data_IF_355306600503
#
_entry.id   IF_355306600503
#
_cell.length_a   1.000
_cell.length_b   1.000
_cell.length_c   1.000
_cell.angle_alpha   90.00
_cell.angle_beta   90.00
_cell.angle_gamma   90.00
#
_symmetry.space_group_name_H-M   'P 1'
#
loop_
_entity.id
_entity.type
_entity.pdbx_description
1 polymer ?
#
# COMPACT_ATOMS: atom_id res chain seq x y z
N UNK A 1 26.34 6.71 -8.67
CA UNK A 1 25.18 6.02 -8.65
C UNK A 1 24.99 4.74 -7.41
N UNK A 2 24.05 5.65 -6.40
CA UNK A 2 23.73 4.96 -4.86
C UNK A 2 22.71 3.65 -5.07
N UNK A 3 23.29 2.16 -5.11
CA UNK A 3 22.41 1.24 -4.72
C UNK A 3 21.73 1.66 -3.69
N UNK A 4 20.16 1.55 -4.27
CA UNK A 4 19.03 1.44 -3.74
C UNK A 4 18.83 0.19 -3.01
N UNK A 5 18.83 -0.47 -1.62
CA UNK A 5 18.21 -1.31 -1.30
C UNK A 5 17.15 -1.73 -0.13
N UNK A 6 16.13 -2.38 -0.95
CA UNK A 6 14.66 -2.73 -0.24
C UNK A 6 14.84 -3.73 0.54
N UNK A 7 14.54 -3.39 1.97
CA UNK A 7 14.98 -4.04 3.01
C UNK A 7 13.21 -4.97 3.45
N UNK A 8 13.20 -6.17 3.87
CA UNK A 8 12.14 -6.70 4.45
C UNK A 8 12.25 -6.34 6.07
N UNK A 9 10.99 -6.17 6.99
CA UNK A 9 11.03 -5.60 8.39
C UNK A 9 11.71 -6.28 9.24
N UNK A 10 11.66 -7.95 9.03
CA UNK A 10 12.65 -8.98 10.10
C UNK A 10 14.41 -8.47 10.10
N UNK A 11 14.98 -8.15 8.95
CA UNK A 11 16.09 -7.88 9.16
C UNK A 11 16.98 -6.85 9.35
N UNK A 12 16.02 -5.66 9.02
CA UNK A 12 16.20 -3.97 9.56
C UNK A 12 17.10 -3.84 10.04
N UNK A 13 17.18 -4.34 11.63
CA UNK A 13 18.19 -3.88 12.67
C UNK A 13 19.58 -4.43 12.16
N UNK A 14 19.64 -5.47 11.85
CA UNK A 14 21.19 -6.02 11.36
C UNK A 14 21.72 -5.38 10.31
N UNK A 15 21.03 -4.85 9.27
CA UNK A 15 21.43 -4.14 8.21
C UNK A 15 21.99 -2.40 8.52
N UNK A 16 20.83 -1.81 9.16
CA UNK A 16 21.36 -0.79 9.71
C UNK A 16 22.67 -0.51 10.91
N UNK A 17 22.79 -2.04 11.67
CA UNK A 17 23.55 -1.90 12.08
C UNK A 17 24.86 -2.22 11.12
N UNK A 18 24.85 -2.53 10.28
CA UNK A 18 26.13 -2.99 9.41
C UNK A 18 26.83 -1.87 8.45
N UNK A 19 25.53 -1.50 8.15
CA UNK A 19 25.57 0.01 7.00
C UNK A 19 25.44 1.42 7.77
N UNK A 20 26.27 1.82 8.93
CA UNK A 20 26.01 3.21 9.48
C UNK A 20 26.69 4.22 8.54
N UNK A 21 25.41 4.91 7.85
CA UNK A 21 25.44 6.07 6.91
C UNK A 21 25.04 6.08 6.10
N UNK A 22 24.22 5.02 5.50
CA UNK A 22 23.51 4.39 4.67
C UNK A 22 21.93 5.63 4.73
N UNK A 23 21.28 6.14 3.84
CA UNK A 23 19.76 6.36 4.58
C UNK A 23 18.87 5.15 4.04
N UNK A 24 18.34 4.45 4.60
CA UNK A 24 17.12 3.47 4.26
C UNK A 24 15.89 3.79 4.25
N UNK A 25 15.49 3.61 3.22
CA UNK A 25 14.08 4.21 2.68
C UNK A 25 13.49 3.55 3.65
N UNK A 26 12.35 4.21 4.78
CA UNK A 26 12.15 3.58 5.60
C UNK A 26 10.08 3.70 4.53
N UNK A 27 9.73 2.25 4.78
CA UNK A 27 8.42 1.83 4.10
C UNK A 27 8.12 0.39 5.26
N UNK A 28 6.19 1.14 5.32
CA UNK A 28 5.60 -0.05 5.44
C UNK A 28 4.72 -1.23 4.01
N UNK A 29 4.66 -1.92 3.81
CA UNK A 29 4.05 -2.52 2.98
C UNK A 29 2.81 -3.48 3.73
N UNK A 30 1.87 -2.81 2.69
CA UNK A 30 0.15 -3.71 2.84
C UNK A 30 0.30 -4.95 1.72
N UNK A 31 0.15 -5.90 1.92
CA UNK A 31 0.30 -6.92 1.00
C UNK A 31 -1.72 -7.23 1.12
N UNK A 32 -2.11 -6.98 -0.06
CA UNK A 32 -3.86 -7.00 -0.19
C UNK A 32 -4.22 -8.44 -0.05
N UNK A 33 -3.84 -9.46 -0.66
CA UNK A 33 -3.67 -10.53 -0.66
C UNK A 33 -3.65 -11.45 0.87
N UNK A 34 -3.65 -10.67 1.97
CA UNK A 34 -3.81 -11.12 3.46
C UNK A 34 -5.14 -11.02 3.62
N UNK A 35 -5.89 -10.03 3.06
CA UNK A 35 -7.46 -10.04 3.32
C UNK A 35 -8.11 -10.83 2.19
N UNK A 36 -7.64 -11.37 1.49
CA UNK A 36 -8.39 -12.50 0.17
C UNK A 36 -7.77 -11.90 -0.78
N UNK A 37 -7.97 -12.88 -1.77
CA UNK A 37 -7.28 -13.04 -3.27
C UNK A 37 -9.03 -12.39 -3.93
N UNK A 38 -9.77 -12.47 -3.91
CA UNK A 38 -11.23 -11.66 -4.18
C UNK A 38 -11.63 -10.57 -3.29
N UNK A 39 -11.32 -9.15 -3.85
CA UNK A 39 -11.77 -8.32 -2.80
C UNK A 39 -12.84 -7.46 -3.55
N UNK A 40 -14.01 -7.76 -3.25
CA UNK A 40 -15.46 -7.28 -3.97
C UNK A 40 -16.60 -6.61 -3.11
N UNK A 41 -16.32 -6.80 -1.76
CA UNK A 41 -17.38 -6.13 -0.65
C UNK A 41 -17.38 -4.98 -0.23
N UNK A 42 -18.07 -3.94 -0.06
CA UNK A 42 -17.98 -3.14 0.04
C UNK A 42 -17.96 -3.07 2.19
N UNK A 43 -18.41 -3.86 2.61
CA UNK A 43 -18.78 -3.90 4.03
C UNK A 43 -16.96 -4.63 4.05
N UNK A 44 -16.66 -5.25 3.89
CA UNK A 44 -15.43 -6.38 4.04
C UNK A 44 -14.12 -5.55 3.93
N UNK A 45 -13.89 -4.49 2.70
CA UNK A 45 -13.16 -3.06 2.55
C UNK A 45 -13.37 -2.22 3.51
N UNK A 46 -14.34 -1.82 4.46
CA UNK A 46 -14.28 -1.46 5.58
C UNK A 46 -14.29 -2.41 6.71
N UNK A 47 -14.14 -3.04 6.75
CA UNK A 47 -13.89 -4.15 8.26
C UNK A 47 -12.25 -4.57 7.83
N UNK A 48 -11.55 -4.30 6.39
CA UNK A 48 -10.86 -4.29 5.90
C UNK A 48 -9.73 -3.66 7.22
N UNK A 49 -10.39 -2.18 6.54
CA UNK A 49 -9.70 -1.48 7.16
C UNK A 49 -9.48 -0.62 8.84
N UNK A 50 -10.47 -0.74 9.26
CA UNK A 50 -11.12 -1.00 10.28
C UNK A 50 -10.11 -1.83 11.91
N UNK A 51 -9.71 -3.06 10.74
CA UNK A 51 -8.95 -4.03 11.96
C UNK A 51 -7.32 -3.54 11.20
N UNK A 52 -7.31 -3.02 10.41
CA UNK A 52 -5.58 -2.39 10.00
C UNK A 52 -5.08 -1.09 10.68
N UNK A 53 -6.58 -0.68 11.09
CA UNK A 53 -6.11 0.68 11.77
C UNK A 53 -4.78 0.80 12.76
N UNK A 54 -4.78 -0.09 13.35
CA UNK A 54 -4.02 0.26 14.78
C UNK A 54 -2.67 -0.17 14.37
N UNK A 55 -2.17 -0.88 12.97
CA UNK A 55 -1.03 -0.60 12.20
C UNK A 55 -0.40 0.23 11.92
N UNK A 56 -1.18 1.39 11.57
CA UNK A 56 -1.15 2.93 10.95
C UNK A 56 -0.49 3.58 12.07
N UNK A 57 -0.67 3.25 13.39
CA UNK A 57 -0.43 4.33 14.61
C UNK A 57 1.09 4.35 14.89
N UNK A 58 1.74 3.35 14.25
CA UNK A 58 3.58 3.79 14.55
C UNK A 58 4.16 4.25 13.20
N UNK A 59 3.50 4.63 12.42
CA UNK A 59 4.10 4.85 10.97
C UNK A 59 4.62 6.13 10.94
N UNK A 60 6.05 6.40 10.58
CA UNK A 60 6.41 7.93 10.99
C UNK A 60 5.74 8.72 9.67
N UNK A 61 6.36 10.09 10.34
CA UNK A 61 5.65 11.24 9.07
C UNK A 61 6.60 10.93 7.83
N UNK A 62 7.70 10.41 7.92
CA UNK A 62 8.15 10.41 6.37
C UNK A 62 8.79 8.78 5.78
N UNK A 63 7.64 7.79 6.63
CA UNK A 63 7.89 6.18 5.96
C UNK A 63 6.34 6.58 4.79
N UNK A 64 6.93 5.90 3.79
CA UNK A 64 6.01 5.72 2.88
C UNK A 64 5.45 4.46 2.97
N UNK A 65 4.08 4.37 2.40
CA UNK A 65 3.27 3.30 2.77
C UNK A 65 3.08 2.01 1.15
N UNK A 66 3.31 1.14 0.83
CA UNK A 66 3.33 0.89 -0.24
C UNK A 66 2.23 -0.55 0.01
N UNK A 67 1.12 -0.20 -0.91
CA UNK A 67 0.29 -0.82 -1.38
C UNK A 67 0.38 -2.40 -2.11
N UNK A 68 0.71 -3.54 -1.89
CA UNK A 68 1.04 -4.52 -2.71
C UNK A 68 -0.33 -5.47 -3.20
N UNK A 69 0.13 -5.23 -4.78
CA UNK A 69 -1.27 -5.84 -5.64
C UNK A 69 -1.19 -7.39 -5.98
N UNK A 70 0.32 -7.61 -5.55
CA UNK A 70 0.70 -9.01 -5.79
C UNK A 70 -0.51 -10.16 -5.63
N UNK A 71 -0.51 -11.49 -5.97
CA UNK A 71 -1.75 -12.42 -5.69
C UNK A 71 -3.15 -12.03 -5.55
N UNK A 72 -3.84 -10.60 -5.98
CA UNK A 72 -5.08 -10.65 -6.01
C UNK A 72 -5.89 -11.08 -7.04
N UNK A 73 -6.80 -11.85 -7.52
CA UNK A 73 -7.47 -12.16 -8.66
C UNK A 73 -8.17 -11.25 -8.98
N UNK A 74 -9.11 -10.53 -8.31
CA UNK A 74 -10.32 -9.84 -8.11
C UNK A 74 -10.26 -8.41 -7.18
N UNK A 75 -10.78 -7.32 -7.91
CA UNK A 75 -10.47 -5.87 -7.18
C UNK A 75 -11.73 -4.93 -7.74
N UNK A 76 -12.58 -4.82 -6.71
CA UNK A 76 -13.79 -4.37 -7.18
C UNK A 76 -13.29 -2.25 -6.59
N UNK A 77 -13.99 -1.30 -7.58
CA UNK A 77 -14.44 -0.49 -7.05
C UNK A 77 -15.34 -0.29 -5.78
N UNK A 78 -15.40 -0.99 -5.35
CA UNK A 78 -16.28 -1.01 -3.99
C UNK A 78 -15.59 -1.08 -2.69
N UNK A 79 -14.95 -2.50 -2.80
CA UNK A 79 -13.60 -2.22 -1.80
C UNK A 79 -12.79 -1.40 -1.80
N UNK A 80 -12.11 -0.77 -2.78
CA UNK A 80 -11.40 -0.41 -3.32
C UNK A 80 -11.61 0.99 -2.53
N UNK A 81 -12.19 1.43 -2.86
CA UNK A 81 -13.20 2.87 -2.05
C UNK A 81 -12.69 2.63 -0.91
N UNK A 82 -13.38 1.86 -0.33
CA UNK A 82 -13.09 2.13 1.36
C UNK A 82 -11.95 1.77 1.56
N UNK A 83 -10.90 1.20 1.38
CA UNK A 83 -9.95 0.63 1.79
C UNK A 83 -8.75 1.70 1.27
N UNK A 84 -8.40 1.79 0.24
CA UNK A 84 -7.54 2.62 -0.74
C UNK A 84 -7.53 4.04 -0.52
N UNK A 85 -8.98 4.77 -0.66
CA UNK A 85 -9.15 5.74 -0.94
C UNK A 85 -8.73 6.83 0.26
N UNK A 86 -9.15 6.05 1.62
CA UNK A 86 -9.24 6.55 2.72
C UNK A 86 -7.33 6.72 3.47
N UNK A 87 -6.94 5.36 2.80
CA UNK A 87 -5.39 5.61 3.62
C UNK A 87 -4.53 6.77 2.53
N UNK A 88 -5.07 6.81 1.04
CA UNK A 88 -4.54 7.83 0.30
C UNK A 88 -4.99 9.51 0.77
N UNK A 89 -5.99 9.89 1.17
CA UNK A 89 -6.48 10.73 2.07
C UNK A 89 -5.68 10.93 3.86
N UNK A 90 -5.31 10.14 3.92
CA UNK A 90 -4.12 9.74 5.56
C UNK A 90 -2.62 10.30 4.77
N UNK A 91 -2.33 9.90 3.74
CA UNK A 91 -0.78 9.47 3.56
C UNK A 91 -0.14 10.47 2.21
N UNK A 92 -1.16 11.09 1.16
CA UNK A 92 -0.97 11.61 -0.24
C UNK A 92 0.01 10.95 -0.40
N UNK A 93 0.95 12.03 -1.24
CA UNK A 93 2.34 10.95 -2.00
C UNK A 93 2.90 10.02 -1.34
N UNK A 94 2.80 9.57 0.19
CA UNK A 94 3.38 8.85 -0.01
C UNK A 94 3.24 7.00 0.36
N UNK A 95 1.77 7.38 -0.38
CA UNK A 95 0.99 6.16 -0.51
C UNK A 95 0.98 5.89 -2.18
N UNK A 96 1.63 4.61 -2.35
CA UNK A 96 2.34 3.86 -3.61
C UNK A 96 1.97 2.69 -3.59
N UNK A 97 1.29 2.61 -4.99
CA UNK A 97 0.98 1.29 -5.61
C UNK A 97 1.43 0.09 -6.19
N UNK A 98 1.49 -0.35 -5.86
CA UNK A 98 3.02 -1.87 -6.57
C UNK A 98 2.27 -3.33 -6.59
N UNK A 99 3.05 -3.59 -8.04
CA UNK A 99 2.09 -4.61 -8.66
C UNK A 99 0.82 -4.33 -9.30
N UNK A 100 0.46 -3.44 -10.28
CA UNK A 100 -0.55 -3.55 -10.62
C UNK A 100 -0.56 -3.76 -11.97
N UNK A 101 -0.42 -5.13 -12.40
CA UNK A 101 -0.56 -6.01 -13.35
C UNK A 101 -1.97 -6.65 -13.62
N UNK A 102 -2.39 -6.45 -12.56
CA UNK A 102 -3.75 -7.43 -12.81
C UNK A 102 -5.05 -6.13 -13.61
N UNK A 103 -5.68 -6.79 -14.51
CA UNK A 103 -6.40 -5.53 -15.48
C UNK A 103 -7.67 -5.21 -14.38
N UNK A 104 -7.63 -6.26 -13.54
CA UNK A 104 -8.94 -5.84 -12.12
C UNK A 104 -8.44 -4.73 -11.71
N UNK A 105 -7.27 -4.94 -11.21
CA UNK A 105 -6.71 -3.67 -10.82
C UNK A 105 -6.47 -2.32 -10.82
N UNK A 106 -6.52 -2.34 -12.35
CA UNK A 106 -6.02 -1.42 -12.89
C UNK A 106 -7.35 -0.11 -13.23
N UNK A 107 -8.04 -1.30 -13.70
CA UNK A 107 -9.94 -0.84 -14.07
C UNK A 107 -10.50 0.05 -12.79
N UNK A 108 -10.36 -0.88 -11.81
CA UNK A 108 -10.69 -0.54 -10.54
C UNK A 108 -9.51 0.96 -10.05
N UNK A 109 -8.78 0.79 -10.11
CA UNK A 109 -7.90 2.56 -9.62
C UNK A 109 -7.74 3.49 -10.65
N UNK A 110 -8.35 3.59 -12.16
CA UNK A 110 -8.14 4.12 -12.87
C UNK A 110 -10.05 4.63 -12.63
N UNK A 111 -10.90 3.81 -12.02
CA UNK A 111 -12.31 4.71 -11.91
C UNK A 111 -12.20 5.51 -10.60
N UNK A 112 -11.47 5.01 -9.44
CA UNK A 112 -11.75 5.67 -8.64
C UNK A 112 -10.71 7.19 -8.46
N UNK A 113 -9.45 7.18 -9.31
CA UNK A 113 -9.03 8.80 -9.23
C UNK A 113 -10.32 9.42 -10.35
N UNK A 114 -10.89 8.87 -11.04
CA UNK A 114 -11.85 9.62 -12.07
C UNK A 114 -13.32 9.95 -11.15
N UNK A 115 -13.42 9.22 -9.70
CA UNK A 115 -14.42 9.54 -9.27
C UNK A 115 -13.97 10.43 -8.22
N UNK A 116 -13.03 10.04 -7.93
CA UNK A 116 -11.98 11.39 -6.32
C UNK A 116 -11.33 12.60 -7.35
N UNK A 117 -11.19 12.67 -8.63
CA UNK A 117 -10.21 13.12 -9.18
C UNK A 117 -9.24 13.56 -8.55
N UNK A 118 -8.76 12.02 -8.36
CA UNK A 118 -6.81 12.04 -7.75
C UNK A 118 -6.07 11.32 -8.78
N UNK A 119 -4.75 11.13 -8.88
CA UNK A 119 -4.09 10.85 -9.04
C UNK A 119 -2.87 9.61 -7.91
N UNK A 120 -3.15 8.47 -8.20
CA UNK A 120 -1.99 7.32 -7.30
C UNK A 120 -0.93 7.31 -7.79
N UNK A 121 -0.15 7.58 -6.83
CA UNK A 121 1.30 6.96 -7.37
C UNK A 121 1.40 6.04 -7.19
N UNK A 122 2.17 5.29 -8.46
CA UNK A 122 2.36 3.86 -8.97
C UNK A 122 3.93 3.69 -9.38
N UNK A 123 4.37 2.62 -8.74
CA UNK A 123 5.93 1.85 -9.20
C UNK A 123 5.73 1.12 -9.42
#
# INVERSE_FOLDING_TARGET
>A
MGKTFIFNKERRGFYERMFRGINFLNFMIIELKKFGLTLTSRDDGREALAAFKPSLNNVSEHETIEIHFSGVNTFSPSWGDEFITPLFQIFGERLILVDMNNLSVQATINLLERIHKIKFNVA
#
